data_IF_490212446921
#
_entry.id   IF_490212446921
#
_cell.length_a   1.000
_cell.length_b   1.000
_cell.length_c   1.000
_cell.angle_alpha   90.00
_cell.angle_beta   90.00
_cell.angle_gamma   90.00
#
_symmetry.space_group_name_H-M   'P 1'
#
loop_
_entity.id
_entity.type
_entity.pdbx_description
1 polymer ?
#
# COMPACT_ATOMS: atom_id res chain seq x y z
N UNK A 1 -3.87 12.91 -17.89
CA UNK A 1 -2.98 12.25 -18.38
C UNK A 1 -2.26 11.74 -17.75
N UNK A 2 -2.50 10.78 -16.89
CA UNK A 2 -1.38 10.10 -15.42
C UNK A 2 -0.24 9.45 -15.54
N UNK A 3 0.89 9.76 -15.66
CA UNK A 3 2.00 9.35 -15.54
C UNK A 3 2.09 7.79 -14.68
N UNK A 4 1.52 6.91 -15.12
CA UNK A 4 2.11 5.56 -14.76
C UNK A 4 3.20 5.34 -15.15
N UNK A 5 4.21 6.05 -14.26
CA UNK A 5 5.63 5.80 -15.00
C UNK A 5 5.84 4.04 -14.26
N UNK A 6 5.94 3.11 -14.81
CA UNK A 6 6.22 1.67 -14.65
C UNK A 6 7.42 1.40 -13.49
N UNK A 7 6.93 1.83 -12.02
CA UNK A 7 7.93 1.61 -11.25
C UNK A 7 8.60 0.46 -11.11
N UNK A 8 9.60 1.04 -10.59
CA UNK A 8 10.53 -0.63 -11.16
C UNK A 8 10.07 -1.51 -10.87
N UNK A 9 10.36 -2.94 -11.46
CA UNK A 9 9.88 -3.90 -11.31
C UNK A 9 9.42 -5.17 -9.73
N UNK A 10 10.15 -4.14 -9.30
CA UNK A 10 10.68 -4.76 -7.45
C UNK A 10 9.93 -3.39 -6.04
N UNK A 11 9.22 -2.47 -6.88
CA UNK A 11 8.46 -1.91 -6.17
C UNK A 11 6.79 -1.59 -5.72
N UNK A 12 6.53 -2.03 -4.14
CA UNK A 12 5.13 -2.50 -4.84
C UNK A 12 4.47 -1.30 -3.63
N UNK A 13 3.35 -1.07 -3.17
CA UNK A 13 2.57 -0.04 -2.48
C UNK A 13 1.68 -0.26 -1.82
N UNK A 14 1.85 -0.15 -0.20
CA UNK A 14 1.25 -0.09 0.34
C UNK A 14 0.18 0.87 0.43
N UNK A 15 -0.98 0.36 -0.29
CA UNK A 15 -2.31 2.16 0.39
C UNK A 15 -3.11 1.88 1.33
N UNK A 16 -3.12 2.80 2.83
CA UNK A 16 -3.69 2.95 3.72
C UNK A 16 -4.82 3.48 3.37
N UNK A 17 -5.52 2.84 3.13
CA UNK A 17 -6.96 3.18 3.12
C UNK A 17 -7.89 3.32 4.57
N UNK A 18 -8.16 4.51 4.81
CA UNK A 18 -9.00 5.36 5.74
C UNK A 18 -9.92 6.13 5.51
N UNK A 19 -11.74 5.75 6.37
CA UNK A 19 -12.01 6.86 6.28
C UNK A 19 -11.45 8.40 6.90
N UNK A 20 -12.23 9.57 6.29
CA UNK A 20 -12.25 10.90 6.66
C UNK A 20 -12.03 11.30 8.17
N UNK A 21 -12.95 11.09 8.83
CA UNK A 21 -13.14 11.12 10.17
C UNK A 21 -12.18 10.29 10.99
N UNK A 22 -11.78 9.21 10.89
CA UNK A 22 -10.62 8.33 11.46
C UNK A 22 -9.57 8.84 11.53
N UNK A 23 -8.65 9.53 9.82
CA UNK A 23 -7.84 10.10 9.97
C UNK A 23 -7.82 11.74 10.61
N UNK A 24 -8.74 12.05 11.05
CA UNK A 24 -8.85 13.65 11.55
C UNK A 24 -8.64 13.48 12.89
N UNK A 25 -9.61 12.10 13.35
CA UNK A 25 -9.43 12.26 14.98
C UNK A 25 -8.15 11.42 15.27
N UNK A 26 -7.42 10.61 14.43
CA UNK A 26 -5.63 10.40 15.00
C UNK A 26 -5.28 11.84 14.58
N UNK A 27 -5.19 12.81 13.75
CA UNK A 27 -4.40 13.66 13.53
C UNK A 27 -4.72 15.01 14.92
N UNK A 28 -5.88 14.85 15.16
CA UNK A 28 -6.12 15.72 16.69
C UNK A 28 -5.47 15.19 17.84
N UNK A 29 -5.51 14.14 17.83
CA UNK A 29 -4.40 13.30 18.89
C UNK A 29 -3.74 13.68 19.07
N UNK A 30 -2.76 13.95 17.92
CA UNK A 30 -1.28 14.39 18.43
C UNK A 30 -1.33 15.74 18.90
N UNK A 31 -0.48 16.49 19.81
CA UNK A 31 -0.26 17.49 20.64
C UNK A 31 0.89 18.32 19.45
N UNK A 32 0.87 18.66 18.57
CA UNK A 32 1.79 19.84 17.85
C UNK A 32 1.67 19.59 16.23
N UNK A 33 1.51 21.21 15.85
CA UNK A 33 1.88 21.64 15.02
C UNK A 33 0.87 20.67 13.91
N UNK A 34 -0.14 20.54 13.61
CA UNK A 34 -0.17 19.60 12.08
C UNK A 34 -1.06 20.28 11.20
N UNK A 35 -1.39 19.79 10.07
CA UNK A 35 -1.69 20.52 8.43
C UNK A 35 -3.16 20.87 9.01
N UNK A 36 -2.80 22.28 8.47
CA UNK A 36 -4.75 22.56 8.04
C UNK A 36 -5.40 21.86 7.23
N UNK A 37 -6.59 21.59 8.23
CA UNK A 37 -7.85 20.26 7.78
C UNK A 37 -8.57 20.60 6.37
N UNK A 38 -8.24 21.69 5.92
CA UNK A 38 -8.24 22.66 4.67
C UNK A 38 -7.13 21.17 3.25
N UNK A 39 -6.14 21.19 3.61
CA UNK A 39 -5.24 20.15 3.42
C UNK A 39 -5.50 18.76 3.53
N UNK A 40 -6.24 18.66 4.56
CA UNK A 40 -6.36 17.07 4.42
C UNK A 40 -7.58 16.91 3.35
N UNK A 41 -8.88 17.85 3.03
CA UNK A 41 -10.10 17.91 2.17
C UNK A 41 -9.14 17.51 0.94
N UNK A 42 -8.56 18.69 0.72
CA UNK A 42 -7.61 18.68 -0.71
C UNK A 42 -7.14 17.38 -1.41
N UNK A 43 -6.21 16.71 -0.23
CA UNK A 43 -5.37 15.14 -0.45
C UNK A 43 -6.20 13.91 -0.72
N UNK A 44 -7.48 14.02 0.21
CA UNK A 44 -8.65 13.47 -0.35
C UNK A 44 -9.58 13.21 -1.81
N UNK A 45 -9.42 14.63 -2.16
CA UNK A 45 -9.94 15.51 -3.52
C UNK A 45 -9.06 14.75 -4.74
N UNK A 46 -8.03 14.86 -4.43
CA UNK A 46 -6.61 14.25 -5.12
C UNK A 46 -6.28 12.56 -5.33
N UNK A 47 -7.24 12.36 -4.33
CA UNK A 47 -7.00 10.95 -4.21
C UNK A 47 -7.06 9.70 -5.47
N UNK A 48 -6.73 9.68 -6.24
CA UNK A 48 -6.94 8.43 -7.43
C UNK A 48 -6.72 7.23 -6.78
N UNK A 49 -7.86 6.83 -6.47
CA UNK A 49 -7.82 5.01 -6.21
C UNK A 49 -7.44 4.11 -7.02
N UNK A 50 -6.78 3.34 -6.43
CA UNK A 50 -5.67 1.97 -7.14
C UNK A 50 -6.69 1.36 -7.97
N UNK A 51 -7.03 0.88 -9.26
CA UNK A 51 -7.77 -0.20 -9.96
C UNK A 51 -7.27 -1.19 -9.73
N UNK A 52 -8.44 -2.44 -10.39
CA UNK A 52 -7.94 -3.11 -9.62
C UNK A 52 -6.93 -4.40 -10.53
N UNK A 53 -6.21 -3.75 -11.31
CA UNK A 53 -5.43 -4.43 -12.59
C UNK A 53 -3.79 -4.09 -11.66
N UNK A 54 -3.96 -3.29 -11.15
CA UNK A 54 -2.52 -2.80 -10.13
C UNK A 54 -2.40 -4.15 -9.07
N UNK A 55 -1.52 -4.49 -9.54
CA UNK A 55 -1.42 -5.87 -8.77
C UNK A 55 0.06 -5.48 -7.77
N UNK A 56 0.68 -4.33 -8.18
CA UNK A 56 1.45 -4.10 -7.23
C UNK A 56 1.18 -3.19 -6.12
N UNK A 57 0.39 -3.01 -5.86
CA UNK A 57 -0.73 -2.32 -4.90
C UNK A 57 -0.89 -3.08 -3.89
N UNK A 58 -0.91 -3.35 -2.58
CA UNK A 58 -2.01 -4.19 -1.81
C UNK A 58 -2.24 -2.88 -0.40
N UNK A 59 -3.64 -3.25 -0.61
CA UNK A 59 -4.83 -2.34 0.07
C UNK A 59 -4.84 -2.85 1.54
N UNK A 60 -4.55 -1.77 2.50
CA UNK A 60 -4.81 -1.53 4.17
C UNK A 60 -5.39 -1.16 4.56
N UNK A 61 -6.82 -1.50 5.58
CA UNK A 61 -6.94 -0.69 6.10
C UNK A 61 -7.17 -0.06 6.91
N UNK A 62 -6.72 1.07 7.33
CA UNK A 62 -6.30 1.73 8.78
C UNK A 62 -7.53 2.05 9.63
N UNK A 63 -8.66 1.78 9.68
CA UNK A 63 -9.65 1.99 10.22
C UNK A 63 -9.96 1.41 11.53
N UNK A 64 -8.63 0.29 11.70
CA UNK A 64 -8.47 -0.28 12.92
C UNK A 64 -7.80 -0.26 13.97
N UNK A 65 -7.13 -0.16 14.80
CA UNK A 65 -5.90 -0.06 16.52
C UNK A 65 -4.80 -0.37 14.96
N UNK A 66 -3.80 0.47 15.67
CA UNK A 66 -2.84 0.51 15.24
C UNK A 66 -1.75 -0.78 15.09
N UNK A 67 -2.29 -1.77 16.36
CA UNK A 67 -1.74 -3.27 16.46
C UNK A 67 -1.97 -4.12 15.27
N UNK A 68 -3.10 -3.75 15.13
CA UNK A 68 -3.75 -4.59 13.80
C UNK A 68 -3.40 -4.24 12.11
N UNK A 69 -3.07 -2.81 11.99
CA UNK A 69 -2.91 -2.22 11.25
C UNK A 69 -1.26 -2.51 10.51
N UNK A 70 -0.60 -2.22 12.02
CA UNK A 70 0.87 -3.14 11.48
C UNK A 70 0.96 -4.35 11.24
N UNK A 71 0.05 -5.32 12.08
CA UNK A 71 0.22 -6.78 11.37
C UNK A 71 -0.91 -6.77 9.79
N UNK A 72 -1.54 -6.20 9.87
CA UNK A 72 -1.69 -6.38 7.80
C UNK A 72 -0.59 -6.39 7.01
N UNK A 73 0.00 -4.53 7.70
CA UNK A 73 1.10 -4.25 6.71
C UNK A 73 2.34 -5.49 6.21
N UNK A 74 2.64 -5.97 7.84
CA UNK A 74 3.45 -6.64 7.95
C UNK A 74 3.05 -8.33 7.06
N UNK A 75 1.95 -8.65 7.08
CA UNK A 75 1.88 -9.85 6.39
C UNK A 75 1.80 -9.79 5.03
N UNK A 76 1.14 -8.58 4.42
CA UNK A 76 1.07 -8.15 3.04
C UNK A 76 3.36 -8.20 2.50
N UNK A 77 3.76 -7.64 3.40
CA UNK A 77 5.20 -7.86 3.14
C UNK A 77 5.80 -8.99 2.78
N UNK A 78 5.15 -9.77 3.82
CA UNK A 78 5.41 -11.04 3.03
C UNK A 78 5.05 -12.60 2.31
N UNK A 79 3.90 -11.98 2.22
CA UNK A 79 3.25 -12.59 1.01
C UNK A 79 3.92 -11.87 -0.23
N UNK A 80 4.09 -10.40 -0.62
CA UNK A 80 5.13 -9.90 -1.60
C UNK A 80 6.01 -10.76 -1.45
N UNK A 81 7.24 -11.09 -0.48
CA UNK A 81 8.34 -11.45 -0.56
C UNK A 81 8.34 -13.04 -1.07
N UNK A 82 7.04 -13.61 -0.74
CA UNK A 82 6.57 -14.95 -0.86
C UNK A 82 6.62 -15.47 -2.25
N UNK A 83 5.67 -14.84 -2.88
CA UNK A 83 5.35 -14.35 -4.22
C UNK A 83 6.40 -14.56 -4.97
N UNK A 84 7.65 -13.09 -4.36
CA UNK A 84 9.26 -12.95 -5.48
C UNK A 84 9.58 -14.65 -4.78
N UNK A 85 9.62 -15.84 -4.18
CA UNK A 85 10.44 -16.52 -3.81
C UNK A 85 10.23 -18.01 -4.80
N UNK A 86 8.61 -17.93 -4.96
CA UNK A 86 7.96 -19.00 -5.74
C UNK A 86 8.13 -18.46 -7.64
N UNK A 87 8.22 -17.18 -7.49
CA UNK A 87 8.14 -16.73 -8.96
C UNK A 87 9.92 -17.14 -9.67
N UNK A 88 10.59 -16.81 -8.36
CA UNK A 88 12.35 -17.12 -9.10
C UNK A 88 12.64 -18.66 -8.85
N UNK A 89 12.06 -19.57 -8.47
CA UNK A 89 12.29 -20.67 -8.23
C UNK A 89 11.22 -21.58 -9.55
N UNK A 90 10.17 -21.04 -10.33
CA UNK A 90 9.84 -21.33 -11.38
C UNK A 90 10.53 -21.11 -12.74
N UNK A 91 11.91 -20.75 -12.43
CA UNK A 91 12.45 -19.96 -13.40
C UNK A 91 13.68 -20.81 -13.82
N UNK A 92 14.17 -21.57 -12.40
CA UNK A 92 15.19 -22.47 -12.69
C UNK A 92 14.90 -24.02 -13.28
N UNK A 93 13.82 -24.59 -13.68
CA UNK A 93 13.50 -25.79 -14.64
C UNK A 93 13.58 -25.47 -15.78
N UNK A 94 14.13 -25.41 -16.24
CA UNK A 94 14.45 -25.43 -18.19
C UNK A 94 15.68 -25.33 -18.35
N UNK A 95 16.42 -26.84 -18.38
CA UNK A 95 17.29 -27.56 -18.58
C UNK A 95 18.14 -28.32 -17.32
N UNK A 96 17.74 -29.83 -17.69
CA UNK A 96 17.79 -30.93 -19.25
C UNK A 96 17.46 -32.01 -19.13
N UNK A 97 16.36 -32.09 -20.21
CA UNK A 97 16.49 -33.47 -21.08
C UNK A 97 17.71 -33.70 -21.92
N UNK A 98 17.47 -34.89 -21.82
CA UNK A 98 19.11 -35.71 -22.32
C UNK A 98 20.21 -35.87 -21.80
#
# INVERSE_FOLDING_TARGET
MIFYARVAPHVHFLWLDGDYETILARMQRRAGHFMPVALLKSQFEALERPQADEQDIVRIDINHDIANVTEQCRQAVLAIRQNRICAKEGSASDQRCE
#
